data_IF_459227932090
#
_entry.id   IF_459227932090
#
_cell.length_a   1.000
_cell.length_b   1.000
_cell.length_c   1.000
_cell.angle_alpha   90.00
_cell.angle_beta   90.00
_cell.angle_gamma   90.00
#
_symmetry.space_group_name_H-M   'P 1'
#
loop_
_entity.id
_entity.type
_entity.pdbx_description
1 polymer ?
#
# COMPACT_ATOMS: atom_id res chain seq x y z
N UNK A 1 43.92 -14.24 -47.67
CA UNK A 1 42.49 -14.50 -47.03
C UNK A 1 42.52 -14.28 -45.24
N UNK A 2 41.98 -13.78 -44.99
CA UNK A 2 41.95 -13.21 -43.38
C UNK A 2 40.60 -13.85 -42.71
N UNK A 3 40.60 -15.10 -41.88
CA UNK A 3 39.87 -15.90 -41.48
C UNK A 3 39.23 -14.85 -40.03
N UNK A 4 37.63 -14.10 -39.90
CA UNK A 4 37.14 -13.59 -39.12
C UNK A 4 36.38 -14.85 -38.35
N UNK A 5 37.15 -15.51 -36.74
CA UNK A 5 36.39 -15.91 -35.89
C UNK A 5 34.70 -15.59 -35.84
N UNK A 6 33.62 -16.02 -36.32
CA UNK A 6 32.35 -15.84 -35.50
C UNK A 6 32.37 -16.01 -34.46
N UNK A 7 31.46 -14.69 -33.89
CA UNK A 7 30.97 -14.54 -32.42
C UNK A 7 29.60 -15.41 -32.11
N UNK A 8 29.68 -16.66 -31.18
CA UNK A 8 28.56 -17.32 -30.81
C UNK A 8 28.01 -15.75 -29.55
N UNK A 9 26.69 -16.01 -29.95
CA UNK A 9 25.93 -15.11 -29.33
C UNK A 9 24.91 -16.12 -28.40
N UNK A 10 25.71 -16.05 -26.71
CA UNK A 10 25.27 -16.64 -25.88
C UNK A 10 23.82 -16.33 -25.59
N UNK A 11 22.61 -16.80 -26.06
CA UNK A 11 20.97 -16.50 -26.19
C UNK A 11 21.17 -17.32 -24.31
N UNK A 12 21.50 -16.34 -23.68
CA UNK A 12 20.77 -16.45 -21.85
C UNK A 12 19.30 -16.32 -22.24
N UNK A 13 18.74 -17.55 -22.16
CA UNK A 13 17.54 -17.73 -21.25
C UNK A 13 17.02 -16.81 -20.35
N UNK A 14 16.47 -15.78 -20.57
CA UNK A 14 15.61 -14.90 -19.54
C UNK A 14 14.46 -15.56 -19.16
N UNK A 15 14.13 -16.33 -18.21
CA UNK A 15 13.25 -17.25 -17.64
C UNK A 15 12.60 -16.31 -16.53
N UNK A 16 11.12 -16.11 -16.80
CA UNK A 16 10.64 -15.20 -15.77
C UNK A 16 10.41 -14.03 -16.07
N UNK A 17 9.39 -14.03 -16.89
CA UNK A 17 8.68 -12.70 -16.96
C UNK A 17 6.92 -12.90 -17.19
N UNK A 18 6.82 -13.84 -17.59
CA UNK A 18 5.24 -14.94 -17.36
C UNK A 18 4.43 -14.69 -16.91
N UNK A 19 4.22 -13.60 -15.56
CA UNK A 19 3.54 -13.34 -14.94
C UNK A 19 3.46 -11.91 -14.89
N UNK A 20 3.85 -11.33 -14.78
CA UNK A 20 4.05 -9.24 -14.99
C UNK A 20 2.62 -9.40 -16.23
N UNK A 21 1.27 -8.80 -15.38
CA UNK A 21 0.16 -8.38 -15.95
C UNK A 21 0.50 -6.45 -16.13
N UNK A 22 0.35 -5.97 -17.13
CA UNK A 22 0.72 -4.49 -17.07
C UNK A 22 -0.44 -3.80 -17.07
N UNK A 23 -1.80 -4.76 -17.49
CA UNK A 23 -3.29 -4.00 -17.50
C UNK A 23 -3.37 -4.07 -15.79
N UNK A 24 -3.18 -5.34 -14.88
CA UNK A 24 -3.47 -5.11 -13.42
C UNK A 24 -2.37 -4.34 -12.74
N UNK A 25 -1.62 -3.87 -13.33
CA UNK A 25 -0.95 -3.56 -12.49
C UNK A 25 -1.05 -2.14 -12.95
N UNK A 26 -1.68 -1.40 -14.13
CA UNK A 26 -1.60 -0.28 -14.26
C UNK A 26 -3.36 0.23 -13.64
N UNK A 27 -4.09 -1.30 -13.54
CA UNK A 27 -5.93 -1.33 -12.93
C UNK A 27 -5.64 -0.99 -11.29
N UNK A 28 -4.44 -1.16 -10.80
CA UNK A 28 -3.98 -1.26 -9.45
C UNK A 28 -3.28 -0.03 -9.19
N UNK A 29 -2.91 0.02 -9.99
CA UNK A 29 -2.53 2.07 -9.71
C UNK A 29 -3.64 2.75 -10.66
N UNK A 30 -4.32 2.55 -10.97
CA UNK A 30 -5.80 3.65 -11.71
C UNK A 30 -6.60 3.71 -10.62
N UNK A 31 -7.12 2.56 -10.74
CA UNK A 31 -8.11 2.50 -9.31
C UNK A 31 -7.70 2.79 -8.01
N UNK A 32 -6.62 3.53 -8.05
CA UNK A 32 -5.42 4.00 -6.86
C UNK A 32 -6.00 3.23 -5.83
N UNK A 33 -6.08 1.74 -5.31
CA UNK A 33 -6.38 1.15 -4.27
C UNK A 33 -5.85 1.89 -3.08
N UNK A 34 -6.87 2.93 -2.83
CA UNK A 34 -6.97 3.64 -1.37
C UNK A 34 -6.26 3.10 -0.52
N UNK A 35 -4.84 2.46 -0.73
CA UNK A 35 -4.12 1.51 0.17
C UNK A 35 -4.20 2.69 1.83
N UNK A 36 -5.15 2.28 2.42
CA UNK A 36 -5.92 2.89 3.79
C UNK A 36 -4.21 3.03 4.58
N UNK A 37 -3.74 4.02 4.33
CA UNK A 37 -2.64 5.08 4.58
C UNK A 37 -2.95 5.06 6.17
N UNK A 38 -1.89 4.33 7.15
CA UNK A 38 -1.59 4.35 8.34
C UNK A 38 -0.35 5.70 9.11
N UNK A 39 -1.31 6.23 9.23
CA UNK A 39 -0.68 7.52 10.34
C UNK A 39 -0.82 7.85 11.30
N UNK A 40 0.54 8.06 12.19
CA UNK A 40 0.95 8.10 13.68
C UNK A 40 1.23 9.41 14.07
N UNK A 41 0.39 10.02 15.16
CA UNK A 41 0.24 10.83 15.07
C UNK A 41 -0.19 11.19 16.76
N UNK A 42 0.65 11.83 17.93
CA UNK A 42 0.51 12.28 19.54
C UNK A 42 -0.27 10.44 19.78
N UNK A 43 1.00 9.55 19.64
CA UNK A 43 1.13 7.99 20.18
C UNK A 43 -0.09 7.06 19.53
N UNK A 44 -1.01 7.67 18.74
CA UNK A 44 -2.16 6.89 18.05
C UNK A 44 -1.74 6.51 16.87
N UNK A 45 -2.28 5.47 16.23
CA UNK A 45 -2.72 4.96 14.33
C UNK A 45 -3.89 5.16 14.47
N UNK A 46 -4.19 5.90 12.42
CA UNK A 46 -5.06 6.50 12.73
C UNK A 46 -5.04 5.94 10.83
N UNK A 47 -6.43 5.26 10.20
CA UNK A 47 -5.91 5.01 9.15
C UNK A 47 -7.21 5.87 7.99
N UNK A 48 -7.11 5.78 7.00
CA UNK A 48 -8.16 6.37 5.89
C UNK A 48 -7.91 7.75 5.96
N UNK A 49 -9.19 8.34 5.02
CA UNK A 49 -9.41 9.99 5.38
C UNK A 49 -10.23 10.43 6.45
N UNK A 50 -11.35 9.65 6.80
CA UNK A 50 -11.59 10.10 8.25
C UNK A 50 -10.71 9.98 9.60
N UNK A 51 -9.48 9.89 9.38
CA UNK A 51 -8.61 9.31 10.51
C UNK A 51 -9.15 8.46 11.22
N UNK A 52 -9.49 7.67 11.21
CA UNK A 52 -10.24 6.45 11.80
C UNK A 52 -9.05 5.60 12.67
N UNK A 53 -9.33 5.59 14.02
CA UNK A 53 -8.58 5.14 14.97
C UNK A 53 -8.32 3.55 14.89
N UNK A 54 -6.64 3.08 14.81
CA UNK A 54 -6.50 1.64 15.13
C UNK A 54 -6.15 1.44 16.36
N UNK A 55 -6.81 0.69 17.11
CA UNK A 55 -6.33 0.54 18.73
C UNK A 55 -5.07 0.27 18.91
N UNK A 56 -4.13 0.16 20.43
CA UNK A 56 -2.71 -0.19 20.26
C UNK A 56 -3.57 -1.48 20.08
N UNK A 57 -2.26 -2.22 19.95
CA UNK A 57 -2.39 -3.91 20.65
C UNK A 57 -3.14 -4.64 19.56
N UNK A 58 -3.55 -3.43 18.46
CA UNK A 58 -4.25 -4.41 17.06
C UNK A 58 -2.66 -5.34 16.24
N UNK A 59 -3.07 -6.55 16.03
CA UNK A 59 -2.19 -7.10 15.11
C UNK A 59 -2.50 -6.88 13.76
N UNK A 60 -1.49 -7.05 12.70
CA UNK A 60 -1.83 -6.72 11.36
C UNK A 60 -0.22 -7.55 11.05
N UNK A 61 -0.42 -8.45 9.65
CA UNK A 61 0.55 -8.92 8.74
C UNK A 61 1.55 -8.14 8.18
N UNK A 62 2.72 -8.14 8.58
CA UNK A 62 3.83 -7.27 7.63
C UNK A 62 4.44 -8.11 6.53
N UNK A 63 3.81 -7.32 5.28
CA UNK A 63 4.48 -7.64 3.72
C UNK A 63 6.27 -7.70 4.23
N UNK A 64 7.47 -7.86 4.78
CA UNK A 64 8.31 -7.85 4.88
C UNK A 64 9.03 -8.03 3.34
N UNK A 65 8.80 -8.44 2.42
CA UNK A 65 9.35 -8.85 0.93
C UNK A 65 8.90 -7.70 0.11
N UNK A 66 7.73 -6.86 0.55
CA UNK A 66 7.37 -5.97 0.03
C UNK A 66 7.64 -4.49 0.90
N UNK A 67 8.47 -4.44 2.05
CA UNK A 67 8.58 -3.25 2.21
C UNK A 67 9.74 -2.32 1.51
N UNK A 68 9.61 -1.40 1.28
CA UNK A 68 10.54 -0.42 1.01
C UNK A 68 11.44 1.07 1.40
N UNK A 69 12.46 1.40 0.80
CA UNK A 69 13.05 2.78 1.30
C UNK A 69 13.32 3.31 0.01
N UNK A 70 13.31 4.76 0.44
CA UNK A 70 13.92 5.66 -0.80
C UNK A 70 13.19 6.90 -0.27
N UNK A 71 12.95 7.52 -1.71
CA UNK A 71 12.57 8.76 -1.85
C UNK A 71 10.82 9.18 -2.26
N UNK A 72 10.53 10.09 -1.99
CA UNK A 72 9.21 10.55 -2.48
C UNK A 72 9.55 12.07 -2.80
N UNK A 73 8.82 12.42 -3.77
CA UNK A 73 8.99 13.94 -3.97
C UNK A 73 7.63 14.61 -4.11
N UNK A 74 7.38 15.38 -3.71
CA UNK A 74 6.44 16.42 -3.06
C UNK A 74 5.19 17.54 -3.84
N UNK A 75 5.16 17.96 -4.20
CA UNK A 75 4.26 19.39 -4.72
C UNK A 75 3.03 19.68 -4.44
N UNK A 76 2.85 20.52 -3.78
CA UNK A 76 1.43 21.14 -3.72
C UNK A 76 0.44 20.20 -2.51
N UNK A 77 1.77 19.73 -2.20
CA UNK A 77 0.66 18.49 -0.83
C UNK A 77 0.44 17.18 -1.26
N UNK A 78 0.88 17.14 -2.63
CA UNK A 78 0.84 15.48 -2.66
C UNK A 78 2.38 14.89 -3.69
N UNK A 79 2.25 13.78 -3.53
CA UNK A 79 3.08 12.58 -4.12
C UNK A 79 2.96 13.24 -5.80
N UNK A 80 3.77 13.13 -6.25
CA UNK A 80 4.46 13.28 -7.61
C UNK A 80 5.12 12.38 -8.35
N UNK A 81 6.51 12.15 -7.37
CA UNK A 81 7.51 11.20 -8.15
C UNK A 81 8.26 10.09 -6.79
N UNK A 82 8.46 8.67 -7.20
CA UNK A 82 8.57 7.99 -6.57
C UNK A 82 9.85 7.32 -7.10
N UNK A 83 11.26 7.27 -5.71
CA UNK A 83 12.39 6.58 -6.39
C UNK A 83 12.86 5.67 -5.01
N UNK A 84 12.05 4.03 -5.35
CA UNK A 84 12.19 3.04 -4.29
C UNK A 84 12.99 1.77 -4.61
N UNK A 85 13.23 1.62 -3.77
CA UNK A 85 14.15 0.18 -3.68
C UNK A 85 13.55 -1.03 -2.62
N UNK A 86 13.61 -1.84 -2.81
CA UNK A 86 13.00 -3.32 -2.00
C UNK A 86 13.90 -3.16 -0.80
N UNK A 87 13.21 -3.44 0.31
CA UNK A 87 14.81 -3.73 1.68
C UNK A 87 15.02 -4.87 1.60
N UNK A 88 14.69 -5.79 1.15
CA UNK A 88 14.93 -6.96 1.07
C UNK A 88 15.77 -7.42 -0.21
N UNK A 89 16.28 -6.77 -0.90
CA UNK A 89 17.58 -6.47 -2.30
C UNK A 89 18.45 -6.20 -1.46
N UNK A 90 18.67 -5.45 -0.59
CA UNK A 90 19.84 -4.91 0.41
C UNK A 90 20.62 -4.05 -0.51
N UNK A 91 19.54 -3.62 -1.53
CA UNK A 91 20.37 -2.34 -2.45
C UNK A 91 20.16 -0.98 -1.68
N UNK A 92 21.03 0.08 -1.57
CA UNK A 92 20.86 1.37 -1.30
C UNK A 92 20.02 2.47 -2.36
N UNK A 93 19.04 3.50 -1.93
CA UNK A 93 18.71 4.08 -2.51
C UNK A 93 19.17 5.31 -3.33
N UNK A 94 19.10 5.26 -4.08
CA UNK A 94 19.90 6.96 -4.74
C UNK A 94 20.42 7.83 -3.71
N UNK A 95 21.44 8.50 -4.01
CA UNK A 95 21.87 9.88 -3.02
C UNK A 95 20.38 11.09 -3.20
N UNK A 96 20.25 12.12 -2.18
CA UNK A 96 19.45 13.08 -2.40
C UNK A 96 20.22 13.68 -4.01
N UNK A 97 21.36 13.51 -3.65
CA UNK A 97 22.14 14.85 -4.71
C UNK A 97 22.07 14.25 -6.66
N UNK A 98 21.25 12.93 -6.39
CA UNK A 98 20.97 11.94 -7.78
C UNK A 98 19.63 12.38 -8.23
N UNK A 99 18.76 13.11 -7.26
CA UNK A 99 17.72 13.29 -7.87
C UNK A 99 16.91 14.40 -8.40
N UNK A 100 18.00 15.50 -8.76
CA UNK A 100 17.88 16.74 -9.20
C UNK A 100 17.57 17.72 -8.14
N UNK A 101 16.26 18.71 -8.84
CA UNK A 101 15.47 19.71 -7.87
C UNK A 101 16.44 20.22 -6.79
N UNK A 102 18.23 20.39 -6.85
CA UNK A 102 18.79 21.29 -5.85
C UNK A 102 18.55 22.56 -5.47
N UNK A 103 18.04 23.52 -6.55
CA UNK A 103 18.32 24.73 -6.60
C UNK A 103 16.74 25.59 -5.16
N UNK A 104 17.35 25.23 -4.37
CA UNK A 104 16.81 25.62 -3.09
C UNK A 104 15.75 26.56 -3.08
N UNK A 105 15.75 27.81 -4.08
CA UNK A 105 15.04 29.07 -3.87
C UNK A 105 13.71 28.33 -5.42
N UNK A 106 13.56 27.34 -5.54
CA UNK A 106 12.62 26.72 -6.49
C UNK A 106 12.12 26.53 -5.54
N UNK A 107 12.00 25.22 -4.32
CA UNK A 107 11.58 24.84 -3.19
C UNK A 107 9.94 25.49 -2.82
N UNK A 108 8.85 24.67 -2.93
CA UNK A 108 8.04 25.27 -1.68
C UNK A 108 8.52 25.67 -0.38
N UNK A 109 8.20 26.89 0.31
CA UNK A 109 8.23 27.02 1.77
C UNK A 109 7.66 26.10 2.67
N UNK A 110 8.16 25.95 3.64
CA UNK A 110 6.82 25.25 4.98
C UNK A 110 6.40 26.80 5.59
N UNK A 111 5.45 25.92 6.56
CA UNK A 111 4.76 26.90 7.71
C UNK A 111 5.87 28.01 8.33
N UNK A 112 6.66 27.80 8.51
CA UNK A 112 7.84 29.19 8.81
C UNK A 112 8.41 29.90 7.68
N UNK A 113 8.21 29.78 6.87
CA UNK A 113 8.72 30.68 5.32
C UNK A 113 10.25 29.84 4.88
N UNK A 114 10.53 29.23 5.91
CA UNK A 114 12.11 28.07 5.08
C UNK A 114 11.60 27.30 3.88
N UNK A 115 12.88 27.01 3.30
CA UNK A 115 12.76 26.58 2.09
C UNK A 115 12.79 24.71 2.55
N UNK A 116 11.44 23.97 1.64
CA UNK A 116 11.17 22.61 1.98
C UNK A 116 11.75 22.02 0.84
N UNK A 117 12.57 20.75 0.98
CA UNK A 117 13.28 20.05 0.13
C UNK A 117 12.07 19.23 -0.48
N UNK A 118 11.74 19.34 -1.75
CA UNK A 118 10.48 18.30 -1.98
C UNK A 118 10.73 17.25 -2.58
N UNK A 119 12.00 16.41 -1.97
CA UNK A 119 12.43 15.15 -2.20
C UNK A 119 12.32 14.35 -0.70
N UNK A 120 11.97 13.57 0.32
CA UNK A 120 11.05 13.32 1.71
C UNK A 120 11.90 11.56 1.72
N UNK A 121 12.88 11.31 2.07
CA UNK A 121 13.29 9.90 2.23
C UNK A 121 12.24 9.24 3.20
N UNK A 122 11.76 8.36 2.75
CA UNK A 122 10.39 7.58 3.13
C UNK A 122 10.50 6.14 3.16
N UNK A 123 9.89 5.50 3.70
CA UNK A 123 9.94 3.98 3.92
C UNK A 123 8.64 3.79 4.15
N UNK A 124 8.38 2.73 3.52
CA UNK A 124 6.94 1.70 2.80
C UNK A 124 7.25 0.68 3.86
N UNK A 125 6.01 0.61 4.54
CA UNK A 125 5.97 -1.23 5.32
C UNK A 125 4.33 -1.37 4.59
N UNK A 126 4.30 -2.17 3.67
CA UNK A 126 2.77 -2.86 3.76
C UNK A 126 2.48 -3.69 5.17
N UNK A 127 1.11 -3.50 5.12
CA UNK A 127 0.52 -4.29 6.17
C UNK A 127 -0.92 -4.70 5.39
N UNK A 128 -1.06 -6.00 6.42
CA UNK A 128 -2.47 -6.55 6.10
C UNK A 128 -3.19 -7.03 7.31
N UNK A 129 -4.60 -7.33 7.05
CA UNK A 129 -5.72 -7.48 8.65
C UNK A 129 -5.18 -8.98 8.60
N UNK A 130 -5.54 -9.75 9.64
CA UNK A 130 -5.30 -11.04 9.67
C UNK A 130 -6.61 -11.33 9.72
N UNK A 131 -7.48 -11.05 9.62
CA UNK A 131 -9.04 -11.53 9.21
C UNK A 131 -9.72 -11.10 8.93
N UNK A 132 -9.47 -9.64 8.31
CA UNK A 132 -10.27 -9.06 7.38
C UNK A 132 -9.62 -8.76 5.82
N UNK A 133 -8.55 -9.32 5.77
CA UNK A 133 -7.32 -9.55 4.38
C UNK A 133 -7.51 -7.49 3.88
N UNK A 134 -8.12 -6.56 4.96
CA UNK A 134 -7.60 -5.31 4.80
C UNK A 134 -6.39 -4.93 4.03
N UNK A 135 -5.91 -4.46 3.21
CA UNK A 135 -4.61 -3.97 2.67
C UNK A 135 -4.61 -2.43 3.74
N UNK A 136 -3.34 -2.27 4.42
CA UNK A 136 -3.28 -0.78 4.78
C UNK A 136 -1.37 -0.64 4.17
N UNK A 137 -1.13 0.41 4.26
CA UNK A 137 0.38 1.03 4.20
C UNK A 137 0.64 1.97 5.20
N UNK A 138 1.96 1.80 6.06
CA UNK A 138 2.58 2.48 6.99
C UNK A 138 3.48 3.27 5.98
N UNK A 139 3.38 4.40 5.80
CA UNK A 139 4.34 5.31 4.79
C UNK A 139 4.71 6.68 5.61
N UNK A 140 6.15 6.37 6.07
CA UNK A 140 6.90 7.53 6.50
C UNK A 140 7.94 8.47 5.89
N UNK A 141 8.38 9.28 6.47
CA UNK A 141 8.89 9.80 6.53
C UNK A 141 9.62 10.63 7.80
N UNK A 142 9.16 10.43 9.05
CA UNK A 142 9.69 10.87 10.04
C UNK A 142 10.37 10.27 10.66
N UNK A 143 11.24 10.89 11.28
CA UNK A 143 12.91 9.96 12.24
C UNK A 143 12.13 9.10 13.21
N UNK A 144 11.32 9.14 13.90
CA UNK A 144 10.06 8.07 14.62
C UNK A 144 9.73 7.19 13.96
N UNK A 145 9.25 7.01 12.67
CA UNK A 145 8.69 6.46 11.98
C UNK A 145 9.50 5.22 11.46
N UNK A 146 10.56 6.08 10.76
CA UNK A 146 12.00 5.37 9.92
C UNK A 146 12.54 4.28 10.81
N UNK A 147 12.76 4.77 12.00
CA UNK A 147 13.74 4.13 13.53
C UNK A 147 12.42 3.00 13.39
N UNK A 148 11.19 2.85 13.73
CA UNK A 148 10.38 2.07 14.18
C UNK A 148 10.49 1.05 12.83
N UNK A 149 10.42 0.95 11.69
CA UNK A 149 10.61 -0.13 10.69
C UNK A 149 12.33 -0.46 11.09
N UNK A 150 12.68 0.35 11.07
CA UNK A 150 14.30 -0.08 11.05
C UNK A 150 14.71 -1.11 12.34
N UNK A 151 14.03 -0.70 13.21
CA UNK A 151 13.70 -1.50 14.93
C UNK A 151 13.65 -3.18 14.06
N UNK A 152 12.05 -2.96 13.80
CA UNK A 152 10.94 -4.27 13.33
C UNK A 152 11.90 -5.12 12.28
N UNK A 153 12.69 -4.21 11.44
CA UNK A 153 13.20 -5.15 10.09
C UNK A 153 14.44 -5.64 10.72
N UNK A 154 15.11 -5.01 11.84
CA UNK A 154 16.40 -5.80 12.60
C UNK A 154 15.94 -7.18 13.49
N UNK A 155 15.19 -6.96 13.94
CA UNK A 155 14.00 -8.29 14.45
C UNK A 155 13.62 -9.44 13.88
N UNK A 156 13.06 -8.90 12.50
CA UNK A 156 12.55 -9.46 11.15
C UNK A 156 14.00 -10.49 11.46
N UNK A 157 14.77 -9.91 10.91
CA UNK A 157 15.83 -10.27 10.19
C UNK A 157 16.75 -11.13 11.01
N UNK A 158 16.56 -11.20 12.38
CA UNK A 158 16.66 -12.47 13.23
C UNK A 158 16.53 -13.98 13.09
N UNK A 159 15.04 -13.88 12.93
CA UNK A 159 14.13 -14.53 13.12
C UNK A 159 13.79 -15.80 11.32
N UNK A 160 13.43 -14.63 10.50
CA UNK A 160 12.96 -14.99 9.03
C UNK A 160 13.61 -16.02 8.48
N UNK A 161 15.08 -16.55 8.64
CA UNK A 161 15.75 -17.28 8.39
C UNK A 161 15.02 -18.68 8.71
N UNK A 162 15.32 -18.84 9.78
CA UNK A 162 14.12 -19.45 10.77
C UNK A 162 12.45 -20.31 10.39
N UNK A 163 11.88 -19.09 9.88
CA UNK A 163 10.60 -18.92 9.33
C UNK A 163 10.35 -19.34 7.66
N UNK A 164 11.13 -19.72 7.18
CA UNK A 164 10.67 -19.85 5.51
C UNK A 164 9.51 -20.18 4.95
N UNK A 165 8.84 -19.03 4.24
CA UNK A 165 7.38 -18.85 3.75
C UNK A 165 6.25 -18.47 4.93
N UNK A 166 7.02 -17.57 5.47
CA UNK A 166 5.98 -17.35 7.02
C UNK A 166 5.86 -15.58 6.59
N UNK A 167 4.81 -14.91 7.12
CA UNK A 167 4.85 -13.58 6.74
C UNK A 167 5.16 -13.06 8.87
N UNK A 168 5.24 -12.14 9.56
CA UNK A 168 5.66 -11.92 10.64
C UNK A 168 4.39 -11.21 10.85
N UNK A 169 3.61 -11.43 11.94
CA UNK A 169 2.35 -10.58 12.69
C UNK A 169 3.79 -9.42 13.55
N UNK A 170 3.42 -8.29 13.61
CA UNK A 170 3.32 -7.20 14.56
C UNK A 170 2.46 -6.81 15.16
N UNK A 171 2.61 -6.27 16.68
CA UNK A 171 1.43 -5.23 17.35
C UNK A 171 1.83 -4.46 17.62
N UNK A 172 1.04 -3.77 17.16
CA UNK A 172 0.89 -1.62 17.03
C UNK A 172 1.09 -1.27 18.66
N UNK A 173 2.24 -1.17 18.41
CA UNK A 173 2.44 -0.54 20.25
C UNK A 173 3.27 1.14 19.51
N UNK A 174 3.09 2.13 20.67
CA UNK A 174 3.70 3.07 21.05
C UNK A 174 4.55 3.49 21.84
N UNK A 175 5.79 4.11 21.54
CA UNK A 175 6.77 4.62 22.96
C UNK A 175 6.73 6.11 23.27
N UNK A 176 7.89 6.48 24.06
CA UNK A 176 8.36 7.93 23.83
C UNK A 176 9.35 8.26 24.69
N UNK A 177 9.85 9.37 23.80
CA UNK A 177 11.58 9.44 24.64
C UNK A 177 11.55 11.28 24.61
N UNK A 178 12.11 11.50 25.47
CA UNK A 178 12.45 13.09 26.30
C UNK A 178 12.92 13.76 25.26
N UNK A 179 12.81 14.80 23.77
CA UNK A 179 13.56 15.04 23.26
C UNK A 179 14.81 15.86 23.77
N UNK A 180 16.10 16.04 23.08
CA UNK A 180 16.80 16.33 23.42
C UNK A 180 16.87 18.04 23.76
N UNK A 181 16.40 18.36 23.14
CA UNK A 181 15.71 20.32 23.43
C UNK A 181 14.68 20.06 23.97
N UNK A 182 14.14 20.50 25.17
CA UNK A 182 13.11 20.32 26.26
C UNK A 182 12.34 21.27 25.50
N UNK A 183 12.19 22.24 24.57
CA UNK A 183 11.25 22.90 23.66
C UNK A 183 10.22 21.88 23.30
N UNK A 184 10.70 20.60 22.65
CA UNK A 184 9.52 19.65 21.90
C UNK A 184 9.28 18.96 23.06
N UNK A 185 9.45 18.79 24.49
CA UNK A 185 9.11 18.09 25.48
C UNK A 185 9.40 16.35 25.17
N UNK A 186 8.16 15.89 25.59
CA UNK A 186 8.54 14.07 25.01
C UNK A 186 7.65 14.23 23.20
N UNK A 187 8.67 12.97 22.99
CA UNK A 187 8.07 12.79 21.33
C UNK A 187 7.53 11.25 21.23
N UNK A 188 6.65 11.31 20.78
CA UNK A 188 5.78 9.99 21.00
C UNK A 188 6.35 9.11 19.24
N UNK A 189 6.46 7.99 19.37
CA UNK A 189 7.44 7.01 18.41
C UNK A 189 6.04 5.72 18.34
N UNK A 190 5.84 5.50 17.05
CA UNK A 190 5.40 3.85 16.49
C UNK A 190 6.29 2.75 17.03
N UNK A 191 5.91 1.50 17.38
CA UNK A 191 6.54 0.40 17.81
C UNK A 191 5.67 -0.78 17.09
N UNK A 192 6.66 -1.60 16.41
CA UNK A 192 6.23 -2.58 15.76
C UNK A 192 6.25 -4.09 16.43
N UNK A 193 6.07 -4.55 17.28
CA UNK A 193 6.29 -5.41 18.43
C UNK A 193 6.25 -6.97 17.14
N UNK A 194 6.98 -7.65 17.06
CA UNK A 194 6.83 -9.07 16.31
C UNK A 194 6.01 -10.07 17.49
N UNK A 195 4.69 -10.33 17.17
CA UNK A 195 4.41 -11.01 17.86
C UNK A 195 4.25 -12.28 17.45
N UNK A 196 4.31 -12.41 16.47
CA UNK A 196 3.70 -13.92 15.51
C UNK A 196 4.53 -14.00 14.15
N UNK A 197 3.75 -15.60 13.78
CA UNK A 197 4.19 -16.34 11.94
C UNK A 197 3.27 -16.49 11.62
N UNK A 198 2.85 -16.37 9.96
CA UNK A 198 1.51 -16.89 9.56
C UNK A 198 2.42 -17.54 7.68
N UNK A 199 1.48 -18.62 7.85
CA UNK A 199 2.07 -19.15 6.68
C UNK A 199 1.68 -18.09 5.06
N UNK A 200 2.44 -17.89 4.48
CA UNK A 200 1.92 -16.88 3.00
C UNK A 200 1.45 -17.60 2.36
N UNK A 201 1.07 -18.91 2.09
CA UNK A 201 0.45 -19.42 1.08
C UNK A 201 -1.22 -19.37 2.07
N UNK A 202 -1.35 -19.55 2.93
CA UNK A 202 -2.68 -19.14 3.89
C UNK A 202 -3.45 -18.08 3.21
N UNK A 203 -2.45 -16.67 3.09
CA UNK A 203 -3.26 -15.68 2.72
C UNK A 203 -3.35 -15.54 1.24
N UNK A 204 -2.85 -16.46 0.37
CA UNK A 204 -2.73 -16.24 -0.60
C UNK A 204 -4.18 -17.14 -1.14
N UNK A 205 -4.75 -18.10 -0.16
CA UNK A 205 -5.62 -18.76 -0.37
C UNK A 205 -7.20 -18.17 -0.02
N UNK A 206 -6.84 -17.23 0.86
CA UNK A 206 -8.09 -16.76 1.47
C UNK A 206 -8.41 -15.45 0.33
N UNK A 207 -7.45 -14.79 -0.42
CA UNK A 207 -7.92 -14.05 -1.43
C UNK A 207 -8.09 -14.77 -2.39
N UNK A 208 -8.14 -15.90 -2.83
CA UNK A 208 -8.23 -16.94 -3.43
C UNK A 208 -9.96 -17.42 -3.35
N UNK A 209 -10.38 -17.66 -2.10
CA UNK A 209 -11.66 -18.10 -1.73
C UNK A 209 -12.52 -17.28 -1.73
N UNK A 210 -12.11 -15.65 -1.61
CA UNK A 210 -13.00 -14.01 -1.45
C UNK A 210 -13.79 -14.14 -3.07
N UNK A 211 -12.52 -14.40 -4.02
CA UNK A 211 -12.85 -13.88 -5.10
C UNK A 211 -13.89 -14.91 -5.97
N UNK A 212 -14.16 -16.25 -4.89
CA UNK A 212 -15.40 -16.92 -5.69
C UNK A 212 -16.11 -17.16 -5.21
N UNK A 213 -16.58 -15.67 -4.24
CA UNK A 213 -18.13 -15.20 -3.47
C UNK A 213 -18.57 -14.88 -4.66
N UNK A 214 -18.47 -15.02 -5.96
CA UNK A 214 -19.80 -14.03 -6.75
C UNK A 214 -20.67 -13.69 -6.72
N UNK A 215 -21.25 -13.30 -6.71
CA UNK A 215 -22.63 -12.69 -6.12
C UNK A 215 -23.82 -13.82 -7.50
N UNK A 216 -24.55 -14.26 -6.68
CA UNK A 216 -25.57 -14.99 -7.79
C UNK A 216 -26.07 -13.82 -8.31
N UNK A 217 -26.42 -14.39 -9.89
CA UNK A 217 -26.70 -13.85 -11.05
C UNK A 217 -27.90 -13.49 -10.46
N UNK A 218 -29.05 -12.47 -10.93
CA UNK A 218 -30.38 -12.28 -10.67
C UNK A 218 -31.01 -12.87 -11.37
N UNK A 219 -32.43 -14.07 -10.83
CA UNK A 219 -32.87 -14.54 -11.54
C UNK A 219 -33.33 -14.16 -12.83
N UNK A 220 -33.60 -14.10 -13.92
CA UNK A 220 -34.45 -13.89 -15.08
C UNK A 220 -35.96 -14.11 -14.50
N UNK A 221 -36.40 -12.91 -14.77
CA UNK A 221 -37.84 -13.00 -14.15
C UNK A 221 -38.36 -13.15 -15.68
N UNK A 222 -39.28 -14.68 -15.32
CA UNK A 222 -40.36 -15.55 -16.03
C UNK A 222 -41.46 -14.38 -16.09
N UNK A 223 -41.01 -13.92 -17.67
CA UNK A 223 -42.51 -13.39 -18.54
C UNK A 223 -43.87 -14.24 -18.03
N UNK A 224 -44.78 -13.86 -17.86
CA UNK A 224 -46.04 -13.87 -17.66
C UNK A 224 -46.80 -13.85 -18.67
N UNK A 225 -47.48 -15.00 -19.62
CA UNK A 225 -47.71 -15.27 -20.91
C UNK A 225 -49.16 -14.19 -20.65
N UNK A 226 -48.86 -13.41 -21.97
CA UNK A 226 -50.08 -12.91 -22.53
C UNK A 226 -51.48 -13.74 -22.48
N UNK A 227 -52.33 -14.07 -22.02
CA UNK A 227 -53.62 -14.41 -22.39
C UNK A 227 -54.60 -13.21 -22.82
N UNK A 228 -55.42 -13.26 -23.95
CA UNK A 228 -56.12 -12.79 -25.23
C UNK A 228 -57.68 -13.19 -24.36
N UNK A 229 -58.30 -11.64 -24.27
CA UNK A 229 -59.53 -11.87 -24.67
C UNK A 229 -60.14 -10.66 -24.67
N UNK A 230 -60.79 -10.30 -25.96
CA UNK A 230 -61.78 -9.78 -26.34
C UNK A 230 -62.90 -9.47 -26.38
N UNK A 231 -63.98 -8.06 -26.01
CA UNK A 231 -64.91 -7.87 -26.40
C UNK A 231 -65.39 -6.89 -25.39
N UNK A 232 -66.00 -5.90 -26.14
CA UNK A 232 -67.78 -5.08 -26.33
C UNK A 232 -67.51 -3.79 -25.56
N UNK A 233 -67.67 -2.96 -25.96
CA UNK A 233 -68.85 -1.76 -26.27
C UNK A 233 -69.50 -1.35 -25.05
N UNK A 234 -69.09 0.19 -25.52
CA UNK A 234 -69.95 1.01 -24.53
C UNK A 234 -70.12 2.49 -24.57
N UNK A 235 -70.47 3.26 -25.20
CA UNK A 235 -71.27 3.88 -25.73
C UNK A 235 -71.20 5.13 -24.04
N UNK A 236 -71.26 6.53 -24.13
CA UNK A 236 -71.69 7.21 -23.41
C UNK A 236 -71.29 8.39 -22.60
N UNK A 237 -70.89 9.26 -23.28
CA UNK A 237 -71.28 10.56 -22.92
C UNK A 237 -71.16 12.33 -21.62
N UNK A 238 -70.29 13.17 -22.11
CA UNK A 238 -70.90 14.57 -21.48
C UNK A 238 -70.46 14.34 -20.34
N UNK A 239 -69.95 15.03 -19.36
CA UNK A 239 -69.80 17.04 -19.66
C UNK A 239 -69.37 17.68 -18.57
N UNK A 240 -68.56 18.69 -18.68
CA UNK A 240 -68.53 19.99 -17.87
C UNK A 240 -68.41 19.81 -16.28
N UNK A 241 -67.55 20.20 -15.71
CA UNK A 241 -66.81 21.61 -15.47
C UNK A 241 -65.18 22.28 -15.32
#
# INVERSE_FOLDING_TARGET
MLNVPATQTNGGAVAAADNYNPYAAYGEQATGGARNIIKFRKGRFFYGQDDIEIPLGTRLIANMPGAKVGWVRWRDGKPTDEVMVLIGDGVAPPRRNELGDEDRNLWETDDRSDPKDPWQFTNHLPLKGPETGEEFLFATSTRGGIGAIGAFAKDYGTAYRQKPGKLPVIELRASDYAHPNKAYGRVDVPVFELADWVDEADLLSAEAGDRTREEPAPEPERAAGASNSANRTGAGHRTRF
#
